data_IF_202287447681
#
_entry.id   IF_202287447681
#
_cell.length_a   1.000
_cell.length_b   1.000
_cell.length_c   1.000
_cell.angle_alpha   90.00
_cell.angle_beta   90.00
_cell.angle_gamma   90.00
#
_symmetry.space_group_name_H-M   'P 1'
#
loop_
_entity.id
_entity.type
_entity.pdbx_description
1 polymer ?
#
# COMPACT_ATOMS: atom_id res chain seq x y z
N UNK A 1 8.04 10.85 -0.93
CA UNK A 1 6.74 10.90 0.70
C UNK A 1 6.17 11.75 1.05
N UNK A 2 4.76 12.26 0.40
CA UNK A 2 4.09 13.26 0.82
C UNK A 2 4.52 13.58 2.33
N UNK A 3 3.75 15.04 2.97
CA UNK A 3 3.73 14.95 4.12
C UNK A 3 2.48 15.77 4.17
N UNK A 4 2.08 15.91 4.96
CA UNK A 4 1.22 16.56 5.91
C UNK A 4 1.43 17.63 5.85
N UNK A 5 0.72 19.04 5.41
CA UNK A 5 0.56 20.49 5.88
C UNK A 5 -0.68 20.65 6.81
N UNK A 6 -1.65 20.43 6.54
CA UNK A 6 -2.47 21.08 7.93
C UNK A 6 -3.46 19.38 7.81
N UNK A 7 -3.76 19.66 8.91
CA UNK A 7 -5.09 18.70 9.32
C UNK A 7 -6.23 19.09 10.08
N UNK A 8 -7.38 19.09 9.70
CA UNK A 8 -8.77 19.76 10.04
C UNK A 8 -9.50 19.05 10.42
N UNK A 9 -10.25 18.95 11.77
CA UNK A 9 -11.53 18.35 11.97
C UNK A 9 -12.90 19.00 11.35
N UNK A 10 -13.31 17.95 10.63
CA UNK A 10 -14.89 18.57 10.56
C UNK A 10 -15.86 18.63 11.97
N UNK A 11 -17.00 19.53 11.56
CA UNK A 11 -17.87 18.93 12.54
C UNK A 11 -18.86 17.92 12.53
N UNK A 12 -18.82 17.00 11.40
CA UNK A 12 -19.30 15.96 10.84
C UNK A 12 -18.51 15.04 11.14
N UNK A 13 -17.33 14.86 11.60
CA UNK A 13 -16.30 14.28 11.96
C UNK A 13 -15.54 13.89 11.23
N UNK A 14 -15.33 14.01 9.56
CA UNK A 14 -14.48 13.74 8.51
C UNK A 14 -13.54 14.71 8.89
N UNK A 15 -12.23 14.30 8.56
CA UNK A 15 -10.75 14.75 8.59
C UNK A 15 -10.19 15.10 7.29
N UNK A 16 -10.10 16.63 7.16
CA UNK A 16 -9.74 17.37 5.85
C UNK A 16 -8.49 17.42 6.10
N UNK A 17 -6.98 16.47 5.43
CA UNK A 17 -5.86 17.21 5.06
C UNK A 17 -5.47 17.70 4.25
N UNK A 18 -4.52 18.45 4.20
CA UNK A 18 -3.53 19.09 2.63
C UNK A 18 -2.23 18.89 2.71
N UNK A 19 -2.16 17.91 1.49
CA UNK A 19 -0.75 17.21 1.61
C UNK A 19 -0.03 18.06 0.46
N UNK A 20 1.39 17.63 1.19
CA UNK A 20 2.66 18.36 -0.15
C UNK A 20 2.96 16.38 -0.59
N UNK A 21 3.02 16.51 -1.88
CA UNK A 21 4.02 15.71 -2.44
C UNK A 21 4.83 15.52 -3.40
N UNK A 22 5.96 14.99 -3.51
CA UNK A 22 7.21 15.21 -4.93
C UNK A 22 6.69 14.33 -6.14
N UNK A 23 7.09 15.93 -6.58
CA UNK A 23 6.76 15.59 -8.31
C UNK A 23 6.76 13.99 -8.73
N UNK A 24 7.96 13.34 -8.14
CA UNK A 24 7.99 11.74 -8.66
C UNK A 24 7.07 10.89 -8.40
N UNK A 25 6.67 11.53 -7.45
CA UNK A 25 4.96 10.76 -6.58
C UNK A 25 4.00 11.28 -7.43
N UNK A 26 3.88 12.38 -7.68
CA UNK A 26 2.55 13.02 -8.31
C UNK A 26 2.47 12.68 -9.78
N UNK A 27 4.05 12.08 -10.39
CA UNK A 27 3.82 11.77 -11.36
C UNK A 27 3.38 10.26 -11.72
N UNK A 28 3.35 9.52 -10.97
CA UNK A 28 2.80 7.86 -10.64
C UNK A 28 1.58 7.96 -10.64
N UNK A 29 0.56 8.98 -10.29
CA UNK A 29 -0.81 8.82 -10.34
C UNK A 29 -0.99 9.10 -11.77
N UNK A 30 -0.95 9.28 -12.73
CA UNK A 30 -1.22 9.10 -14.11
C UNK A 30 -2.08 9.90 -14.14
N UNK A 31 -2.23 11.12 -13.82
CA UNK A 31 -3.50 11.74 -13.62
C UNK A 31 -4.89 11.58 -12.97
N UNK A 32 -4.71 10.43 -12.36
CA UNK A 32 -5.66 9.53 -11.11
C UNK A 32 -6.20 10.26 -9.78
N UNK A 33 -6.76 11.69 -10.17
CA UNK A 33 -7.02 12.30 -8.66
C UNK A 33 -7.95 11.64 -7.74
N UNK A 34 -8.88 10.86 -8.10
CA UNK A 34 -9.91 10.36 -7.40
C UNK A 34 -9.38 9.19 -6.69
N UNK A 35 -9.89 8.32 -5.92
CA UNK A 35 -9.44 7.09 -4.94
C UNK A 35 -8.21 7.27 -4.97
N UNK A 36 -7.31 8.23 -4.11
CA UNK A 36 -6.22 8.08 -3.48
C UNK A 36 -6.56 7.99 -2.34
N UNK A 37 -5.47 7.04 -1.41
CA UNK A 37 -5.37 6.19 -0.39
C UNK A 37 -4.39 6.69 0.35
N UNK A 38 -4.27 7.35 1.29
CA UNK A 38 -3.51 7.86 1.95
C UNK A 38 -2.96 6.39 3.51
N UNK A 39 -1.90 6.14 3.21
CA UNK A 39 -0.79 5.04 3.90
C UNK A 39 0.37 5.46 4.53
N UNK A 40 0.31 5.00 5.69
CA UNK A 40 1.35 5.74 6.45
C UNK A 40 2.76 4.37 7.20
N UNK A 41 3.61 4.00 6.79
CA UNK A 41 4.63 3.12 6.98
C UNK A 41 4.80 3.24 8.83
N UNK A 42 4.93 4.08 9.34
CA UNK A 42 4.50 4.14 10.73
C UNK A 42 3.28 3.19 11.30
N UNK A 43 2.70 3.11 10.23
CA UNK A 43 1.13 2.29 11.06
C UNK A 43 1.24 0.86 10.67
N UNK A 44 2.46 0.57 10.28
CA UNK A 44 2.66 -1.01 9.76
C UNK A 44 2.92 -1.61 10.72
N UNK A 45 2.32 -2.46 11.87
CA UNK A 45 2.70 -3.10 12.97
C UNK A 45 2.27 -4.44 12.97
N UNK A 46 2.00 -5.26 12.04
CA UNK A 46 1.98 -6.71 11.52
C UNK A 46 2.63 -7.21 10.77
N UNK A 47 3.50 -8.00 11.41
CA UNK A 47 4.91 -8.36 10.90
C UNK A 47 4.97 -9.98 9.54
N UNK A 48 5.12 -9.67 8.54
CA UNK A 48 5.05 -11.08 7.68
C UNK A 48 6.43 -11.25 7.53
N UNK A 49 6.52 -12.92 6.08
CA UNK A 49 7.56 -12.92 6.05
C UNK A 49 7.85 -13.00 4.63
N UNK A 50 9.21 -13.08 3.79
CA UNK A 50 9.54 -13.45 2.76
C UNK A 50 9.60 -15.15 2.99
N UNK A 51 8.92 -15.76 1.88
CA UNK A 51 9.70 -17.26 1.50
C UNK A 51 10.21 -17.14 0.52
N UNK A 52 11.16 -17.54 0.26
CA UNK A 52 12.56 -17.91 -0.73
C UNK A 52 12.54 -18.98 -1.23
N UNK A 53 12.49 -19.60 -2.29
CA UNK A 53 12.52 -21.06 -3.66
C UNK A 53 12.81 -21.02 -5.00
N UNK A 54 13.57 -21.89 -5.28
CA UNK A 54 13.88 -22.71 -6.40
C UNK A 54 15.88 -22.27 -5.47
N UNK A 55 16.90 -22.84 -7.25
CA UNK A 55 17.67 -22.84 -7.02
C UNK A 55 18.51 -21.56 -6.82
N UNK A 56 19.24 -21.53 -5.57
CA UNK A 56 19.76 -20.04 -4.99
C UNK A 56 18.81 -18.78 -4.74
N UNK A 57 17.49 -19.54 -3.93
CA UNK A 57 16.64 -18.58 -3.62
C UNK A 57 15.87 -17.35 -4.98
N UNK A 58 16.06 -17.93 -6.17
CA UNK A 58 15.57 -16.82 -6.95
C UNK A 58 14.28 -16.58 -7.34
N UNK A 59 13.52 -17.02 -6.32
CA UNK A 59 11.94 -16.49 -6.64
C UNK A 59 12.10 -16.05 -5.04
N UNK A 60 11.40 -15.07 -4.72
CA UNK A 60 10.84 -14.44 -3.44
C UNK A 60 9.48 -14.55 -3.38
N UNK A 61 8.90 -15.00 -2.29
CA UNK A 61 7.25 -14.28 -2.55
C UNK A 61 7.50 -14.08 -0.99
N UNK A 62 6.09 -12.86 -0.84
CA UNK A 62 5.46 -12.28 0.51
C UNK A 62 4.62 -12.95 0.67
N UNK A 63 4.54 -13.57 2.10
CA UNK A 63 3.64 -14.33 2.27
C UNK A 63 2.71 -12.91 3.27
N UNK A 64 1.25 -13.57 2.88
CA UNK A 64 -0.22 -12.95 3.12
C UNK A 64 -0.10 -13.48 4.59
N UNK A 65 -0.08 -12.30 5.76
CA UNK A 65 -0.02 -12.40 7.59
C UNK A 65 -1.59 -13.42 7.71
N UNK A 66 -1.15 -14.33 8.80
CA UNK A 66 -2.77 -15.95 8.81
C UNK A 66 -4.23 -14.37 9.14
N UNK A 67 -4.28 -14.04 9.66
CA UNK A 67 -5.02 -12.78 10.62
C UNK A 67 -5.65 -11.61 8.87
N UNK A 68 -4.70 -12.06 7.95
CA UNK A 68 -5.54 -11.09 7.01
C UNK A 68 -6.01 -12.23 5.51
N UNK A 69 -5.94 -13.33 5.83
CA UNK A 69 -6.33 -14.46 4.53
C UNK A 69 -8.02 -14.49 4.22
N UNK A 70 -8.64 -14.72 5.42
CA UNK A 70 -10.10 -15.10 5.49
C UNK A 70 -10.69 -14.63 3.68
N UNK A 71 -10.55 -13.17 3.91
CA UNK A 71 -11.23 -12.47 2.87
C UNK A 71 -10.88 -12.02 1.37
N UNK A 72 -10.06 -12.84 1.49
CA UNK A 72 -8.94 -12.28 0.05
C UNK A 72 -9.59 -13.48 -1.36
N UNK A 73 -10.32 -13.06 -2.51
CA UNK A 73 -10.20 -14.01 -3.34
C UNK A 73 -8.77 -15.11 -4.05
N UNK A 74 -8.98 -16.09 -4.28
CA UNK A 74 -7.93 -16.86 -4.58
C UNK A 74 -8.29 -16.12 -6.29
N UNK A 75 -7.77 -15.48 -6.46
CA UNK A 75 -6.90 -14.63 -8.27
C UNK A 75 -5.49 -15.31 -8.41
N UNK A 76 -5.73 -15.68 -9.80
CA UNK A 76 -4.09 -16.21 -10.50
C UNK A 76 -3.10 -15.46 -10.64
N UNK A 77 -4.44 -13.75 -10.83
CA UNK A 77 -3.27 -12.54 -10.89
C UNK A 77 -3.85 -11.75 -10.14
N UNK A 78 -2.90 -10.84 -9.51
CA UNK A 78 -3.39 -9.30 -8.93
C UNK A 78 -2.08 -8.51 -9.08
N UNK A 79 -2.78 -6.94 -9.32
CA UNK A 79 -2.01 -5.82 -9.88
C UNK A 79 -0.86 -5.53 -8.57
N UNK A 80 0.14 -4.86 -8.80
CA UNK A 80 1.49 -4.26 -7.56
C UNK A 80 1.73 -2.95 -8.06
N UNK A 81 2.35 -2.47 -7.12
CA UNK A 81 2.32 -1.09 -7.37
C UNK A 81 4.21 -1.15 -6.39
N UNK A 82 5.06 -0.75 -7.00
CA UNK A 82 6.48 -0.64 -6.27
C UNK A 82 7.00 1.02 -6.05
N UNK A 83 6.94 1.87 -4.96
CA UNK A 83 7.37 2.87 -4.32
C UNK A 83 8.42 2.49 -3.26
N UNK A 84 9.81 3.03 -4.44
CA UNK A 84 10.72 3.53 -3.75
C UNK A 84 10.76 4.85 -2.93
N UNK A 85 11.36 4.52 -1.65
CA UNK A 85 11.43 5.64 -0.47
C UNK A 85 13.22 5.70 -0.12
N UNK A 86 13.66 7.01 -0.20
CA UNK A 86 15.24 6.48 0.31
C UNK A 86 15.61 5.87 0.83
N UNK A 87 14.68 5.59 2.17
CA UNK A 87 15.27 3.90 2.91
C UNK A 87 14.77 2.79 2.74
N UNK A 88 13.72 2.67 2.23
CA UNK A 88 12.52 1.83 2.31
C UNK A 88 12.21 1.27 0.49
N UNK A 89 11.95 0.34 -0.23
CA UNK A 89 11.20 -0.29 -0.93
C UNK A 89 9.63 -0.96 -0.75
N UNK A 90 8.62 -0.35 -1.12
CA UNK A 90 7.26 -0.52 -0.08
C UNK A 90 6.62 -1.36 -1.62
N UNK A 91 5.82 -2.19 -1.44
CA UNK A 91 4.84 -3.08 -2.52
C UNK A 91 3.44 -2.89 -2.07
N UNK A 92 2.84 -2.33 -3.14
CA UNK A 92 1.32 -2.55 -2.96
C UNK A 92 0.85 -2.99 -3.62
N UNK A 93 -0.05 -4.54 -3.31
CA UNK A 93 -1.04 -5.07 -4.28
C UNK A 93 -1.80 -5.21 -3.65
N UNK A 94 -3.00 -5.13 -5.09
CA UNK A 94 -4.56 -4.95 -4.78
C UNK A 94 -5.00 -6.35 -5.47
N UNK A 95 -6.02 -6.82 -4.47
CA UNK A 95 -6.33 -7.98 -4.39
C UNK A 95 -8.16 -7.93 -4.42
N UNK A 96 -8.60 -8.83 -5.21
CA UNK A 96 -10.29 -8.69 -5.24
C UNK A 96 -10.93 -9.44 -3.72
N UNK A 97 -11.84 -8.71 -2.86
CA UNK A 97 -12.29 -9.33 -1.34
C UNK A 97 -13.24 -10.41 -2.10
N UNK A 98 -13.32 -10.93 -1.51
CA UNK A 98 -14.94 -11.75 -1.22
C UNK A 98 -15.56 -11.15 -1.51
N UNK A 99 -16.79 -10.61 -1.98
CA UNK A 99 -17.92 -9.84 -1.95
C UNK A 99 -19.05 -10.82 -1.07
N UNK A 100 -18.93 -10.29 0.80
CA UNK A 100 -20.26 -10.68 1.27
C UNK A 100 -21.72 -10.16 1.18
#
# INVERSE_FOLDING_TARGET
MGSILSSKVQEDGKITYEVVIDRDEALQLKGNLDGIHVISEKAAETKSRISLRGKNDATKYFLIPREFREDIKKSKEVTCQKIDTSAKSVYIFYVDKIKI
#
